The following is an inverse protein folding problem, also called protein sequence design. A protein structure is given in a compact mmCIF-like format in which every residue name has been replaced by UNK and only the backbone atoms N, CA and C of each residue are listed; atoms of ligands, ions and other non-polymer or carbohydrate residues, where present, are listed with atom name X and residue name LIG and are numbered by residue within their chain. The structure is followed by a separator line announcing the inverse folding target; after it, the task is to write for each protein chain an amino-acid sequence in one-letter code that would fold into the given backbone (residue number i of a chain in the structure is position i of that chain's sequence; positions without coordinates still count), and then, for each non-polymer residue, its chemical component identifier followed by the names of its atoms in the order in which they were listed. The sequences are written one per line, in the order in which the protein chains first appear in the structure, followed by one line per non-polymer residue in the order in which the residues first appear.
data_IF_268909366796
#
_entry.id   IF_268909366796
#
_cell.length_a   1.000
_cell.length_b   1.000
_cell.length_c   1.000
_cell.angle_alpha   90.00
_cell.angle_beta   90.00
_cell.angle_gamma   90.00
#
_symmetry.space_group_name_H-M   'P 1'
#
loop_
_entity.id
_entity.type
_entity.pdbx_description
1 polymer ?
#
# COMPACT_ATOMS: atom_id res chain seq x y z
N UNK A 1 -21.48 34.32 26.96
CA UNK A 1 -20.63 34.01 25.73
C UNK A 1 -20.33 32.55 25.44
N UNK A 2 -20.90 31.35 26.05
CA UNK A 2 -20.19 29.72 25.69
C UNK A 2 -20.62 29.43 24.65
N UNK A 3 -20.67 29.47 23.20
CA UNK A 3 -21.93 28.87 22.70
C UNK A 3 -21.08 28.81 21.06
N UNK A 4 -19.45 28.74 20.86
CA UNK A 4 -18.96 28.37 19.28
C UNK A 4 -18.58 27.46 19.39
N UNK A 5 -17.82 27.10 20.91
CA UNK A 5 -17.00 26.07 21.06
C UNK A 5 -17.50 24.40 20.66
N UNK A 6 -19.06 24.51 20.98
CA UNK A 6 -19.90 23.42 21.60
C UNK A 6 -20.11 22.88 19.76
N UNK A 7 -20.57 24.03 19.44
CA UNK A 7 -20.65 23.80 17.26
C UNK A 7 -19.64 23.17 16.93
N UNK A 8 -18.34 23.12 17.12
CA UNK A 8 -17.48 22.77 16.30
C UNK A 8 -17.14 21.35 16.65
N UNK A 9 -17.44 20.90 17.78
CA UNK A 9 -17.06 19.81 18.36
C UNK A 9 -18.36 18.77 18.24
N UNK A 10 -19.80 19.22 17.89
CA UNK A 10 -21.05 17.61 17.24
C UNK A 10 -20.68 17.43 15.79
N UNK A 11 -19.61 18.32 15.40
CA UNK A 11 -20.19 18.36 13.89
C UNK A 11 -18.91 16.69 13.54
N UNK A 12 -17.52 16.60 14.22
CA UNK A 12 -16.74 16.20 13.69
C UNK A 12 -16.95 14.57 14.65
N UNK A 13 -17.92 14.35 14.95
CA UNK A 13 -18.14 12.80 15.33
C UNK A 13 -19.45 12.18 14.82
N UNK A 14 -20.13 12.53 13.92
CA UNK A 14 -21.10 11.95 12.95
C UNK A 14 -19.99 10.98 11.83
N UNK A 15 -19.64 9.96 12.05
CA UNK A 15 -19.67 9.39 10.85
C UNK A 15 -17.79 8.98 10.51
N UNK A 16 -17.40 8.39 11.51
CA UNK A 16 -16.05 7.65 11.35
C UNK A 16 -16.07 6.01 11.62
N UNK A 17 -17.98 5.64 11.60
CA UNK A 17 -17.83 4.39 12.22
C UNK A 17 -18.18 3.42 11.06
N UNK A 18 -18.00 3.77 9.44
CA UNK A 18 -18.16 2.79 8.74
C UNK A 18 -17.11 2.93 7.66
N UNK A 19 -15.80 3.22 7.89
CA UNK A 19 -14.79 3.48 6.54
C UNK A 19 -13.83 2.84 6.94
N UNK A 20 -13.18 2.66 8.29
CA UNK A 20 -12.01 1.99 9.12
C UNK A 20 -12.15 0.41 8.99
N UNK A 21 -13.06 -0.22 8.36
CA UNK A 21 -13.53 -1.74 8.80
C UNK A 21 -13.19 -1.89 7.15
N UNK A 22 -13.58 -1.61 5.95
CA UNK A 22 -13.10 -1.88 4.81
C UNK A 22 -11.32 -2.34 4.48
N UNK A 23 -11.15 -3.29 4.52
CA UNK A 23 -9.73 -3.69 4.41
C UNK A 23 -9.98 -3.59 2.98
N UNK A 24 -9.13 -2.56 2.78
CA UNK A 24 -8.57 -1.85 1.40
C UNK A 24 -8.40 -3.19 0.34
N UNK A 25 -9.07 -3.55 -0.50
CA UNK A 25 -8.64 -4.84 -1.48
C UNK A 25 -7.00 -4.68 -0.86
N UNK A 26 -6.08 -5.50 -0.72
CA UNK A 26 -4.89 -5.77 -1.15
C UNK A 26 -4.22 -5.45 -2.47
N UNK A 27 -3.26 -4.72 -2.58
CA UNK A 27 -2.90 -4.10 -3.92
C UNK A 27 -3.10 -5.49 -4.81
N UNK A 28 -3.62 -5.41 -6.06
CA UNK A 28 -4.20 -6.40 -7.07
C UNK A 28 -3.21 -7.12 -7.62
N UNK A 29 -3.22 -8.05 -7.64
CA UNK A 29 -2.27 -9.36 -7.88
C UNK A 29 -1.90 -8.82 -9.59
N UNK A 30 -2.63 -8.51 -10.36
CA UNK A 30 -2.03 -7.50 -11.74
C UNK A 30 -1.25 -6.36 -11.41
N UNK A 31 -1.18 -5.67 -10.42
CA UNK A 31 -0.59 -4.28 -9.85
C UNK A 31 0.61 -4.74 -9.51
N UNK A 32 0.64 -6.06 -8.23
CA UNK A 32 1.92 -6.91 -8.00
C UNK A 32 3.20 -7.02 -9.03
N UNK A 33 2.15 -7.75 -9.61
CA UNK A 33 3.41 -8.12 -11.31
C UNK A 33 3.76 -7.47 -12.00
N UNK A 34 3.06 -6.33 -12.21
CA UNK A 34 3.32 -4.98 -13.39
C UNK A 34 4.89 -4.39 -12.05
N UNK A 35 4.68 -4.53 -10.49
CA UNK A 35 5.56 -3.41 -10.60
C UNK A 35 6.94 -5.19 -10.56
N UNK A 36 6.53 -5.87 -9.93
CA UNK A 36 8.08 -6.94 -10.38
C UNK A 36 8.60 -6.69 -11.70
N UNK A 37 7.66 -6.62 -12.81
CA UNK A 37 8.35 -6.80 -14.03
C UNK A 37 8.94 -5.12 -14.17
N UNK A 38 8.63 -4.18 -13.26
CA UNK A 38 9.33 -3.34 -13.66
C UNK A 38 10.87 -2.84 -12.71
N UNK A 39 10.39 -3.63 -11.48
CA UNK A 39 11.37 -3.94 -10.29
C UNK A 39 13.07 -4.78 -11.71
N UNK A 40 12.43 -6.01 -12.33
CA UNK A 40 14.29 -6.90 -12.82
C UNK A 40 13.84 -5.65 -14.12
N UNK A 41 13.15 -5.09 -14.96
CA UNK A 41 14.02 -3.89 -15.75
C UNK A 41 15.30 -3.23 -15.10
N UNK A 42 14.51 -2.06 -13.70
CA UNK A 42 15.59 -1.42 -13.30
C UNK A 42 16.87 -1.90 -12.09
N UNK A 43 16.48 -3.33 -12.23
CA UNK A 43 17.83 -4.21 -11.04
C UNK A 43 18.72 -4.66 -12.77
N UNK A 44 18.29 -4.44 -13.86
CA UNK A 44 19.43 -4.50 -14.87
C UNK A 44 19.91 -2.89 -15.30
N UNK A 45 19.34 -2.17 -14.63
CA UNK A 45 19.97 -0.49 -14.79
C UNK A 45 20.98 0.06 -13.99
N UNK A 46 20.73 -0.79 -12.58
CA UNK A 46 21.36 -0.65 -11.45
C UNK A 46 22.60 -1.54 -10.79
N UNK A 47 23.17 -0.87 -10.29
CA UNK A 47 24.55 -1.41 -9.87
C UNK A 47 25.16 -1.23 -8.29
N UNK A 48 25.84 -2.60 -7.52
CA UNK A 48 26.08 -2.16 -6.14
C UNK A 48 25.08 -2.52 -5.79
N UNK A 49 24.99 -2.22 -4.31
CA UNK A 49 23.23 -2.02 -3.28
C UNK A 49 22.07 -1.63 -3.72
N UNK A 50 22.13 -1.14 -4.44
CA UNK A 50 20.88 -0.58 -5.05
C UNK A 50 20.21 -1.25 -5.97
N UNK A 51 21.21 -2.28 -6.65
CA UNK A 51 21.20 -3.45 -7.37
C UNK A 51 20.05 -4.71 -6.33
N UNK A 52 21.04 -4.93 -5.72
CA UNK A 52 20.64 -5.88 -4.84
C UNK A 52 18.82 -5.57 -3.70
N UNK A 53 19.04 -4.16 -3.30
CA UNK A 53 18.02 -3.28 -2.56
C UNK A 53 16.78 -3.94 -3.88
N UNK A 54 16.71 -3.54 -5.14
CA UNK A 54 15.93 -3.74 -6.01
C UNK A 54 15.46 -5.25 -6.08
N UNK A 55 16.10 -6.13 -6.21
CA UNK A 55 15.78 -7.64 -5.95
C UNK A 55 15.66 -8.20 -5.13
N UNK A 56 15.79 -7.63 -3.66
CA UNK A 56 15.19 -7.78 -2.99
C UNK A 56 13.45 -7.53 -2.35
N UNK A 57 13.40 -6.43 -3.20
CA UNK A 57 11.81 -5.58 -3.17
C UNK A 57 10.76 -6.48 -3.88
N UNK A 58 11.68 -7.13 -5.19
CA UNK A 58 11.14 -7.66 -6.60
C UNK A 58 10.59 -9.60 -6.11
N UNK A 59 11.54 -9.98 -5.09
CA UNK A 59 11.45 -11.31 -4.37
C UNK A 59 10.58 -11.15 -3.77
N UNK A 60 10.09 -10.43 -2.55
CA UNK A 60 8.65 -9.88 -2.19
C UNK A 60 7.76 -9.81 -2.61
N UNK A 61 7.77 -9.08 -3.68
CA UNK A 61 6.53 -9.25 -5.14
C UNK A 61 5.88 -10.39 -5.50
N UNK A 62 7.09 -11.26 -5.87
CA UNK A 62 6.62 -13.00 -6.15
C UNK A 62 6.37 -13.45 -5.53
N UNK A 63 6.86 -13.26 -4.01
CA UNK A 63 6.46 -14.20 -2.86
C UNK A 63 4.84 -13.60 -2.42
N UNK A 64 4.13 -12.41 -2.19
CA UNK A 64 3.26 -12.31 -2.31
C UNK A 64 2.06 -13.03 -3.28
N UNK A 65 2.58 -13.23 -4.48
CA UNK A 65 1.70 -13.52 -5.97
C UNK A 65 1.62 -15.22 -5.54
N UNK A 66 2.86 -15.70 -5.01
CA UNK A 66 2.79 -17.35 -4.64
C UNK A 66 1.82 -17.44 -3.84
N UNK A 67 1.98 -16.68 -2.39
CA UNK A 67 0.69 -16.83 -1.38
C UNK A 67 -0.50 -16.90 -1.58
N UNK A 68 -0.83 -15.71 -2.61
CA UNK A 68 -1.99 -15.24 -3.17
C UNK A 68 -2.97 -16.37 -4.49
N UNK A 69 -1.92 -16.88 -4.85
CA UNK A 69 -2.51 -18.46 -5.64
C UNK A 69 -2.44 -19.70 -5.29
N UNK A 70 -2.09 -19.86 -3.84
CA UNK A 70 -2.36 -20.93 -2.83
C UNK A 70 -3.81 -21.23 -2.31
#
# INVERSE_FOLDING_TARGET
MKSQLESLTAGVFEEQDGHLTQSEPGPKDDRIAEIAEKLDGLATEASGETAEHILVARDRCLEYLEESDA
#
